data_IF_567267363417
#
_entry.id   IF_567267363417
#
_cell.length_a   1.000
_cell.length_b   1.000
_cell.length_c   1.000
_cell.angle_alpha   90.00
_cell.angle_beta   90.00
_cell.angle_gamma   90.00
#
_symmetry.space_group_name_H-M   'P 1'
#
loop_
_entity.id
_entity.type
_entity.pdbx_description
1 polymer ?
#
# COMPACT_ATOMS: atom_id res chain seq x y z
N UNK A 1 -24.22 -7.47 -3.49
CA UNK A 1 -22.23 -7.07 -3.86
C UNK A 1 -22.02 -7.14 -5.15
N UNK A 2 -21.40 -6.05 -6.13
CA UNK A 2 -21.33 -6.04 -7.30
C UNK A 2 -19.97 -6.63 -7.46
N UNK A 3 -19.71 -7.11 -8.86
CA UNK A 3 -18.50 -7.08 -9.16
C UNK A 3 -18.02 -6.37 -10.41
N UNK A 4 -16.65 -5.95 -10.02
CA UNK A 4 -16.15 -5.56 -11.01
C UNK A 4 -14.64 -5.68 -11.64
N UNK A 5 -14.60 -5.67 -12.83
CA UNK A 5 -13.01 -6.00 -13.70
C UNK A 5 -12.01 -4.58 -13.36
N UNK A 6 -10.93 -4.85 -13.12
CA UNK A 6 -10.46 -3.43 -12.57
C UNK A 6 -8.75 -3.89 -13.06
N UNK A 7 -8.37 -3.26 -13.90
CA UNK A 7 -6.96 -3.19 -14.64
C UNK A 7 -6.47 -1.92 -13.13
N UNK A 8 -5.33 -2.75 -12.87
CA UNK A 8 -4.40 -1.92 -11.91
C UNK A 8 -3.31 -0.94 -12.57
N UNK A 9 -3.26 0.30 -12.64
CA UNK A 9 -2.49 1.22 -12.68
C UNK A 9 -1.30 1.75 -11.66
N UNK A 10 -2.19 1.76 -10.43
CA UNK A 10 -0.74 2.58 -9.50
C UNK A 10 -1.90 1.87 -7.80
N UNK A 11 -0.87 1.70 -7.04
CA UNK A 11 -1.53 1.45 -5.78
C UNK A 11 -0.84 2.26 -4.59
N UNK A 12 -1.44 2.66 -3.85
CA UNK A 12 -0.82 3.46 -2.73
C UNK A 12 -1.60 3.50 -1.60
N UNK A 13 -1.60 3.78 -0.62
CA UNK A 13 -2.37 4.48 0.62
C UNK A 13 -2.56 5.37 1.61
N UNK A 14 -3.31 5.60 2.05
CA UNK A 14 -3.48 6.99 3.19
C UNK A 14 -4.13 6.25 4.80
N UNK A 15 -3.99 7.39 5.41
CA UNK A 15 -3.90 6.76 6.94
C UNK A 15 -5.55 7.51 7.04
N UNK A 16 -6.35 6.68 7.64
CA UNK A 16 -8.05 7.00 7.49
C UNK A 16 -7.88 8.26 8.76
N UNK A 17 -8.22 9.58 8.73
CA UNK A 17 -7.96 9.95 10.27
C UNK A 17 -9.32 9.89 11.14
N UNK A 18 -10.34 9.20 10.65
CA UNK A 18 -11.07 8.93 11.79
C UNK A 18 -10.63 7.94 12.98
N UNK A 19 -10.37 6.45 12.21
CA UNK A 19 -9.76 5.48 13.07
C UNK A 19 -8.40 5.03 12.96
N UNK A 20 -7.42 6.15 12.39
CA UNK A 20 -6.20 6.33 12.28
C UNK A 20 -5.68 4.55 11.60
N UNK A 21 -5.95 4.05 10.67
CA UNK A 21 -5.70 2.46 10.22
C UNK A 21 -5.91 2.85 8.69
N UNK A 22 -5.12 2.39 7.78
CA UNK A 22 -4.47 2.31 6.85
C UNK A 22 -5.41 2.26 5.62
N UNK A 23 -5.68 2.94 4.60
CA UNK A 23 -7.24 2.60 4.03
C UNK A 23 -6.12 2.54 2.15
N UNK A 24 -5.74 0.85 1.87
CA UNK A 24 -5.23 0.53 0.31
C UNK A 24 -6.07 1.04 -0.39
N UNK A 25 -5.37 2.08 -1.97
CA UNK A 25 -5.79 2.70 -2.86
C UNK A 25 -5.33 2.29 -3.65
N UNK A 26 -6.41 1.67 -4.65
CA UNK A 26 -5.96 0.75 -6.07
C UNK A 26 -6.17 1.87 -7.11
N UNK A 27 -5.80 2.50 -7.79
CA UNK A 27 -6.17 3.20 -9.31
C UNK A 27 -6.13 2.34 -10.64
N UNK A 28 -7.13 2.75 -11.13
CA UNK A 28 -7.27 1.50 -11.80
C UNK A 28 -8.61 1.90 -13.01
N UNK A 29 -8.20 1.35 -14.33
CA UNK A 29 -9.63 1.35 -15.40
C UNK A 29 -10.58 -0.03 -15.21
N UNK A 30 -11.81 0.57 -15.50
CA UNK A 30 -12.61 -0.58 -15.41
C UNK A 30 -12.40 -1.54 -16.85
N UNK A 31 -13.19 -2.96 -17.37
CA UNK A 31 -13.74 -2.96 -18.42
C UNK A 31 -14.28 -1.98 -19.41
N UNK A 32 -15.52 -0.98 -18.84
CA UNK A 32 -15.77 -0.11 -19.71
C UNK A 32 -15.07 1.15 -19.74
N UNK A 33 -13.46 1.27 -19.31
CA UNK A 33 -13.06 2.27 -19.85
C UNK A 33 -13.13 3.51 -18.71
N UNK A 34 -14.13 3.35 -17.82
CA UNK A 34 -14.07 4.02 -16.70
C UNK A 34 -12.51 4.31 -15.33
N UNK A 35 -12.10 5.87 -15.29
CA UNK A 35 -11.12 5.37 -14.18
C UNK A 35 -11.90 5.01 -12.96
N UNK A 36 -11.33 4.49 -12.31
CA UNK A 36 -11.65 3.96 -10.68
C UNK A 36 -10.70 4.05 -9.76
N UNK A 37 -11.09 4.16 -8.66
CA UNK A 37 -10.51 3.89 -7.44
C UNK A 37 -11.21 2.74 -5.99
N UNK A 38 -10.55 2.26 -6.34
CA UNK A 38 -10.60 1.29 -4.72
C UNK A 38 -10.07 1.44 -3.99
N UNK A 39 -11.14 1.19 -2.88
CA UNK A 39 -10.48 1.33 -1.73
C UNK A 39 -10.54 0.11 -0.45
N UNK A 40 -9.88 -0.18 -0.27
CA UNK A 40 -9.37 -1.49 1.02
C UNK A 40 -9.08 -0.76 2.25
N UNK A 41 -10.22 -1.45 3.01
CA UNK A 41 -9.62 -1.15 4.40
C UNK A 41 -9.28 -1.96 5.40
N UNK A 42 -9.46 -3.63 5.07
CA UNK A 42 -9.19 -4.48 6.16
C UNK A 42 -7.65 -5.16 6.17
N UNK A 43 -6.65 -4.45 5.30
CA UNK A 43 -5.49 -4.85 4.80
C UNK A 43 -4.71 -3.95 6.34
N UNK A 44 -4.07 -4.88 7.14
CA UNK A 44 -3.09 -3.88 8.25
C UNK A 44 -1.95 -3.99 8.20
N UNK A 45 -1.02 -3.51 8.51
CA UNK A 45 0.41 -3.53 8.18
C UNK A 45 0.92 -4.32 9.33
N UNK A 46 2.14 -5.00 9.13
CA UNK A 46 2.81 -6.12 9.97
C UNK A 46 3.95 -5.96 9.98
N UNK A 47 4.62 -6.83 11.14
CA UNK A 47 6.23 -7.55 10.47
C UNK A 47 6.56 -8.24 11.69
N UNK A 48 7.75 -9.18 11.90
CA UNK A 48 7.52 -10.39 12.51
C UNK A 48 9.40 -9.67 13.48
N UNK A 49 8.85 -10.42 14.97
CA UNK A 49 9.78 -10.33 15.72
C UNK A 49 10.16 -11.97 15.71
N UNK A 50 11.52 -11.82 15.82
CA UNK A 50 12.61 -13.31 15.89
C UNK A 50 12.80 -13.31 17.63
N UNK A 51 11.47 -14.37 18.66
CA UNK A 51 12.13 -13.91 20.00
C UNK A 51 13.58 -15.12 20.14
N UNK A 52 14.11 -15.65 21.07
CA UNK A 52 14.28 -16.68 21.67
C UNK A 52 13.52 -17.70 21.86
N UNK A 53 13.90 -19.07 20.99
CA UNK A 53 12.61 -20.13 21.32
C UNK A 53 12.27 -20.05 22.39
N UNK A 54 12.83 -20.74 23.51
CA UNK A 54 12.50 -20.74 25.21
C UNK A 54 11.47 -19.69 25.69
N UNK A 55 11.51 -18.62 24.99
CA UNK A 55 10.43 -17.31 25.69
C UNK A 55 9.90 -16.93 24.45
N UNK A 56 9.32 -17.85 23.67
CA UNK A 56 8.27 -17.13 22.70
C UNK A 56 7.25 -16.09 23.46
N UNK A 57 6.96 -16.62 23.71
CA UNK A 57 5.18 -16.42 24.79
C UNK A 57 5.66 -15.19 25.89
N UNK A 58 6.62 -15.47 26.54
CA UNK A 58 7.07 -14.26 27.41
C UNK A 58 7.59 -13.23 26.51
N UNK A 59 8.11 -12.90 26.12
CA UNK A 59 8.48 -11.93 24.62
C UNK A 59 7.08 -11.49 24.13
N UNK A 60 5.69 -12.34 23.58
CA UNK A 60 5.05 -11.76 22.84
C UNK A 60 4.35 -10.89 24.17
N UNK A 61 4.05 -11.16 25.28
CA UNK A 61 3.28 -10.53 26.38
C UNK A 61 4.50 -9.18 27.01
N UNK A 62 5.61 -9.30 26.25
CA UNK A 62 6.05 -7.78 27.07
C UNK A 62 5.96 -6.87 25.71
N UNK A 63 5.97 -7.37 24.61
CA UNK A 63 5.77 -6.57 23.29
C UNK A 63 4.08 -6.01 23.56
N UNK A 64 3.32 -7.09 23.85
CA UNK A 64 1.91 -6.45 24.41
C UNK A 64 1.92 -5.18 25.02
N UNK A 65 2.60 -5.25 26.33
CA UNK A 65 2.88 -4.48 27.51
C UNK A 65 3.61 -3.37 27.34
N UNK A 66 4.46 -3.50 26.31
CA UNK A 66 5.38 -1.75 26.15
C UNK A 66 4.16 -0.63 25.77
N UNK A 67 4.73 0.18 26.34
CA UNK A 67 4.24 1.44 26.11
C UNK A 67 4.83 2.14 24.57
N UNK A 68 3.97 2.37 23.58
CA UNK A 68 4.06 3.12 22.54
C UNK A 68 2.80 4.19 22.29
N UNK A 69 2.76 4.76 23.74
CA UNK A 69 1.78 6.16 23.34
C UNK A 69 2.53 7.70 22.86
N UNK A 70 3.78 7.49 22.89
CA UNK A 70 4.68 8.27 22.89
C UNK A 70 4.76 8.72 20.87
N UNK A 71 4.32 7.42 20.18
CA UNK A 71 4.51 7.52 19.10
C UNK A 71 3.24 7.25 18.24
N UNK A 72 2.24 7.97 19.10
CA UNK A 72 0.86 7.22 18.48
C UNK A 72 0.69 6.04 17.85
N UNK A 73 1.55 4.79 18.11
CA UNK A 73 1.30 3.59 17.54
C UNK A 73 0.75 2.99 18.47
N UNK A 74 -0.19 1.59 17.87
CA UNK A 74 -0.83 1.01 18.93
C UNK A 74 -0.65 -0.57 17.57
N UNK A 75 -0.40 -1.50 18.95
CA UNK A 75 -0.45 -2.96 18.67
C UNK A 75 -1.61 -3.03 18.32
N UNK A 76 -2.38 -3.61 17.50
CA UNK A 76 -3.50 -3.94 17.04
C UNK A 76 -3.81 -5.78 17.58
N UNK A 77 -2.67 -6.09 17.04
CA UNK A 77 -2.55 -7.67 17.21
C UNK A 77 -0.93 -7.86 17.27
N UNK A 78 -0.80 -9.34 18.20
CA UNK A 78 -0.10 -10.03 17.73
C UNK A 78 -0.33 -11.76 17.93
N UNK A 79 0.57 -12.38 17.07
CA UNK A 79 0.22 -13.86 16.66
C UNK A 79 2.05 -14.76 16.90
N UNK A 80 1.82 -15.89 17.30
CA UNK A 80 3.05 -16.53 17.43
C UNK A 80 2.36 -17.70 15.83
N UNK A 81 3.62 -17.62 15.36
CA UNK A 81 3.79 -18.15 13.88
C UNK A 81 4.68 -19.14 13.69
N UNK A 82 4.72 -19.95 12.43
CA UNK A 82 5.50 -20.58 12.22
C UNK A 82 6.41 -20.28 11.04
N UNK A 83 7.53 -19.77 10.68
CA UNK A 83 8.27 -19.61 9.28
C UNK A 83 9.06 -20.47 9.42
N UNK A 84 9.70 -20.90 8.01
CA UNK A 84 11.20 -20.86 7.50
C UNK A 84 12.01 -20.11 7.18
N UNK A 85 13.03 -20.17 7.80
CA UNK A 85 14.25 -19.50 7.95
C UNK A 85 15.76 -20.22 7.55
N UNK A 86 16.41 -20.01 6.61
CA UNK A 86 17.65 -20.65 6.29
C UNK A 86 17.21 -22.28 6.72
N UNK A 87 16.31 -23.12 6.07
CA UNK A 87 15.56 -24.30 6.16
C UNK A 87 15.34 -24.39 7.61
N UNK A 88 15.40 -23.62 8.50
CA UNK A 88 14.70 -24.29 9.81
C UNK A 88 13.19 -23.81 10.38
N UNK A 89 12.64 -24.34 10.91
CA UNK A 89 11.60 -24.13 11.52
C UNK A 89 11.48 -23.08 12.40
N UNK A 90 11.16 -22.42 12.49
CA UNK A 90 11.38 -21.16 13.86
C UNK A 90 10.00 -20.47 14.20
N UNK A 91 9.44 -19.83 15.42
CA UNK A 91 8.56 -19.69 16.16
C UNK A 91 8.62 -18.15 15.87
N UNK A 92 8.13 -17.28 15.43
CA UNK A 92 7.95 -15.81 15.42
C UNK A 92 6.65 -15.18 15.73
N UNK A 93 6.90 -13.99 15.82
CA UNK A 93 5.49 -13.26 16.41
C UNK A 93 5.35 -12.28 15.31
N UNK A 94 4.21 -12.12 14.90
CA UNK A 94 4.02 -11.55 14.33
C UNK A 94 3.22 -10.34 14.65
N UNK A 95 3.56 -9.02 14.23
CA UNK A 95 2.99 -8.12 15.09
C UNK A 95 2.40 -7.36 14.47
N UNK A 96 0.99 -6.71 14.59
CA UNK A 96 0.37 -6.13 13.41
C UNK A 96 -0.17 -4.45 13.98
N UNK A 97 0.23 -3.89 13.47
CA UNK A 97 -0.17 -2.32 13.85
C UNK A 97 -1.03 -1.35 13.16
N UNK A 98 -1.38 -0.11 13.45
CA UNK A 98 -2.35 0.76 12.79
C UNK A 98 -1.61 1.77 12.30
N UNK A 99 -0.57 2.01 11.52
CA UNK A 99 0.21 2.61 10.85
C UNK A 99 1.41 1.95 10.12
N UNK A 100 2.04 2.28 8.60
CA UNK A 100 2.91 1.62 8.79
C UNK A 100 3.97 2.53 8.67
N UNK A 101 4.24 3.50 8.62
CA UNK A 101 4.63 4.53 9.10
C UNK A 101 5.21 4.53 10.05
N UNK A 102 4.83 4.05 11.25
CA UNK A 102 5.57 3.94 12.64
C UNK A 102 6.32 2.86 12.77
N UNK A 103 6.46 1.91 11.34
CA UNK A 103 6.95 0.42 11.94
C UNK A 103 8.35 0.88 12.22
N UNK A 104 9.49 1.40 11.74
CA UNK A 104 10.59 2.06 12.19
C UNK A 104 10.62 2.17 13.65
N UNK A 105 10.40 3.01 13.91
CA UNK A 105 10.43 3.28 15.58
C UNK A 105 9.58 2.39 16.27
N UNK A 106 9.12 1.60 16.17
CA UNK A 106 8.43 0.37 16.87
C UNK A 106 9.06 -0.56 17.03
N UNK A 107 9.74 -1.17 15.37
CA UNK A 107 10.81 -2.26 15.17
C UNK A 107 12.08 -2.01 16.09
N UNK A 108 12.24 -0.52 16.52
CA UNK A 108 13.43 -0.13 17.39
C UNK A 108 13.47 -0.39 18.65
N UNK A 109 12.49 0.14 19.47
CA UNK A 109 11.56 -0.23 20.53
C UNK A 109 11.84 -1.74 20.61
N UNK A 110 11.00 -2.64 20.01
CA UNK A 110 10.96 -3.72 20.02
C UNK A 110 11.96 -4.74 19.89
N UNK A 111 12.99 -4.34 19.17
CA UNK A 111 14.46 -4.91 19.02
C UNK A 111 15.17 -4.83 20.25
N UNK A 112 15.37 -3.96 20.84
CA UNK A 112 15.70 -3.56 22.61
C UNK A 112 15.04 -4.40 23.42
N UNK A 113 13.99 -5.38 23.42
CA UNK A 113 13.61 -5.95 24.61
C UNK A 113 14.27 -7.00 24.28
N UNK A 114 14.11 -7.43 25.72
CA UNK A 114 14.94 -8.48 26.19
C UNK A 114 14.88 -10.15 25.45
N UNK A 115 15.44 -10.68 24.88
CA UNK A 115 14.98 -11.80 24.36
C UNK A 115 14.38 -11.95 22.85
N UNK A 116 14.52 -10.80 21.98
CA UNK A 116 14.20 -10.34 20.94
C UNK A 116 15.68 -10.92 20.12
N UNK A 117 15.93 -11.33 19.61
CA UNK A 117 16.95 -11.84 18.45
C UNK A 117 17.07 -11.08 16.94
N UNK A 118 16.33 -11.23 16.34
CA UNK A 118 16.04 -10.00 15.71
C UNK A 118 14.35 -9.98 14.82
N UNK A 119 14.32 -8.50 14.34
CA UNK A 119 13.44 -8.34 13.27
C UNK A 119 13.34 -8.74 11.80
N UNK A 120 11.90 -9.22 11.05
CA UNK A 120 11.79 -9.75 9.96
C UNK A 120 11.24 -8.95 9.04
N UNK A 121 11.36 -8.71 7.87
CA UNK A 121 10.05 -8.63 7.17
C UNK A 121 9.31 -6.84 7.27
N UNK A 122 10.16 -5.85 8.38
CA UNK A 122 10.11 -4.39 8.39
C UNK A 122 10.13 -3.89 7.46
N UNK A 123 10.85 -3.84 6.57
CA UNK A 123 10.99 -2.53 5.33
C UNK A 123 10.42 -2.63 3.84
N UNK A 124 9.53 -3.48 3.79
CA UNK A 124 8.85 -4.01 3.06
C UNK A 124 7.79 -2.90 2.90
N UNK A 125 7.53 -2.26 2.18
CA UNK A 125 6.53 -1.14 1.82
C UNK A 125 5.12 -1.53 1.67
N UNK A 126 3.80 -0.39 2.52
CA UNK A 126 2.77 -1.38 2.67
C UNK A 126 2.37 -1.67 1.08
N UNK A 127 2.54 -1.16 0.40
CA UNK A 127 1.52 -1.19 -0.85
C UNK A 127 1.85 -2.56 -1.92
N UNK A 128 3.48 -2.67 -1.74
CA UNK A 128 4.13 -3.86 -1.66
C UNK A 128 3.65 -5.13 -0.51
N UNK A 129 3.12 -5.31 0.29
CA UNK A 129 2.95 -6.22 1.15
C UNK A 129 2.08 -6.27 1.13
N UNK A 130 0.58 -5.31 0.82
CA UNK A 130 -0.63 -5.97 0.12
C UNK A 130 -0.37 -6.44 -1.32
N UNK A 131 0.43 -5.72 -2.21
CA UNK A 131 0.53 -7.07 -3.38
C UNK A 131 0.39 -8.42 -3.14
N UNK A 132 1.80 -8.10 -2.59
CA UNK A 132 1.79 -9.82 -1.92
C UNK A 132 1.28 -10.82 -1.26
N UNK A 133 0.84 -10.09 -0.51
CA UNK A 133 -0.33 -10.83 0.57
C UNK A 133 -1.66 -11.54 -0.08
N UNK A 134 -2.20 -10.87 -1.30
CA UNK A 134 -3.44 -10.98 -1.89
C UNK A 134 -2.84 -11.62 -2.83
N UNK A 135 -1.13 -11.62 -3.63
CA UNK A 135 -1.43 -12.16 -4.64
C UNK A 135 -1.80 -11.43 -5.80
N UNK A 136 -1.39 -10.11 -6.20
CA UNK A 136 -2.36 -9.27 -6.94
C UNK A 136 -1.03 -8.67 -8.14
N UNK A 137 -0.67 -8.61 -9.24
CA UNK A 137 0.25 -8.53 -9.68
C UNK A 137 -0.45 -6.84 -10.44
N UNK A 138 0.73 -6.23 -10.44
CA UNK A 138 0.63 -4.74 -10.93
C UNK A 138 0.57 -4.50 -12.27
N UNK A 139 -0.44 -3.82 -13.06
CA UNK A 139 -0.40 -3.80 -14.71
C UNK A 139 -1.42 -5.16 -15.21
N UNK A 140 -2.50 -5.26 -14.46
CA UNK A 140 -3.17 -6.57 -14.71
C UNK A 140 -4.53 -6.27 -14.56
N UNK A 141 -5.33 -7.20 -14.54
CA UNK A 141 -7.01 -7.56 -14.42
C UNK A 141 -7.08 -8.02 -12.91
N UNK A 142 -7.84 -7.63 -12.31
CA UNK A 142 -8.59 -7.74 -10.47
C UNK A 142 -10.08 -7.48 -10.81
N UNK A 143 -10.76 -9.03 -10.13
CA UNK A 143 -11.69 -9.02 -9.68
C UNK A 143 -12.19 -8.32 -8.39
N UNK A 144 -12.96 -7.27 -8.46
CA UNK A 144 -13.23 -6.19 -6.88
C UNK A 144 -14.45 -6.73 -6.71
N UNK A 145 -14.77 -7.43 -5.57
CA UNK A 145 -16.14 -7.22 -4.99
C UNK A 145 -16.41 -6.27 -4.19
N UNK A 146 -17.26 -5.71 -4.15
CA UNK A 146 -17.44 -4.44 -3.46
C UNK A 146 -18.96 -4.10 -3.50
N UNK A 147 -19.08 -2.73 -3.04
CA UNK A 147 -20.25 -1.32 -3.31
C UNK A 147 -19.93 -0.34 -3.95
N UNK A 148 -20.31 0.64 -4.66
CA UNK A 148 -20.14 1.58 -4.76
C UNK A 148 -19.94 2.88 -3.54
N UNK A 149 -19.02 3.46 -4.05
CA UNK A 149 -18.94 4.34 -2.65
C UNK A 149 -19.08 5.81 -3.53
N UNK A 150 -19.78 6.80 -2.57
CA UNK A 150 -19.66 8.17 -2.80
C UNK A 150 -18.42 8.98 -3.52
N UNK A 151 -18.47 9.59 -4.24
CA UNK A 151 -17.17 10.31 -5.17
C UNK A 151 -16.39 10.84 -4.43
N UNK A 152 -16.61 10.88 -3.37
CA UNK A 152 -15.37 11.21 -2.21
C UNK A 152 -14.32 12.47 -1.94
N UNK A 153 -14.57 12.93 -3.14
CA UNK A 153 -13.69 14.95 -4.08
C UNK A 153 -12.62 14.00 -4.62
N UNK A 154 -13.35 13.00 -4.70
CA UNK A 154 -11.80 12.17 -5.98
C UNK A 154 -12.06 12.27 -7.53
N UNK A 155 -11.46 13.24 -8.59
CA UNK A 155 -11.78 12.79 -9.91
C UNK A 155 -11.81 11.42 -10.75
N UNK A 156 -12.25 10.63 -10.47
CA UNK A 156 -12.36 9.65 -10.65
C UNK A 156 -14.43 8.88 -11.21
N UNK A 157 -14.30 8.29 -12.73
CA UNK A 157 -15.78 8.53 -12.69
C UNK A 157 -16.62 7.21 -11.87
N UNK A 158 -15.80 6.61 -10.68
CA UNK A 158 -16.27 4.96 -9.86
C UNK A 158 -15.20 5.37 -9.00
N UNK A 159 -16.24 5.06 -7.69
CA UNK A 159 -15.50 5.13 -6.51
C UNK A 159 -15.70 3.16 -5.63
N UNK A 160 -15.00 2.30 -5.80
CA UNK A 160 -15.39 0.92 -4.85
C UNK A 160 -14.87 0.96 -3.70
N UNK A 161 -15.82 0.61 -2.28
CA UNK A 161 -15.20 -0.23 -1.30
C UNK A 161 -15.00 -1.45 -1.74
N UNK A 162 -14.18 -2.04 -1.57
CA UNK A 162 -13.67 -3.36 -1.39
C UNK A 162 -13.93 -4.34 -0.44
N UNK A 163 -14.50 -5.43 -0.74
CA UNK A 163 -14.51 -6.31 0.54
C UNK A 163 -13.74 -7.61 -0.04
N UNK A 164 -13.49 -7.70 -0.94
CA UNK A 164 -12.40 -8.36 -1.66
C UNK A 164 -12.09 -8.20 -2.80
N UNK A 165 -10.53 -8.58 -3.15
CA UNK A 165 -10.17 -8.66 -4.66
C UNK A 165 -9.03 -9.83 -4.71
N UNK A 166 -9.26 -9.70 -6.26
CA UNK A 166 -8.39 -11.16 -6.58
C UNK A 166 -7.76 -10.97 -8.23
N UNK A 167 -6.70 -11.90 -8.28
CA UNK A 167 -6.31 -11.65 -9.08
C UNK A 167 -6.97 -12.61 -10.49
N UNK A 168 -7.50 -12.35 -11.89
CA UNK A 168 -7.72 -12.88 -13.01
C UNK A 168 -6.85 -13.06 -13.77
N UNK A 169 -7.51 -14.04 -15.04
CA UNK A 169 -6.16 -14.34 -16.00
C UNK A 169 -6.17 -13.65 -17.49
N UNK A 170 -7.64 -12.17 -17.28
CA UNK A 170 -7.54 -11.75 -18.38
C UNK A 170 -5.95 -10.89 -18.83
N UNK A 171 -5.36 -11.04 -19.77
CA UNK A 171 -4.78 -10.78 -20.94
C UNK A 171 -4.56 -9.33 -21.10
N UNK A 172 -5.77 -9.02 -22.22
CA UNK A 172 -5.85 -7.57 -22.97
C UNK A 172 -5.67 -6.35 -21.92
N UNK A 173 -4.32 -5.52 -22.23
CA UNK A 173 -4.54 -4.24 -21.43
C UNK A 173 -5.71 -3.38 -22.10
N UNK A 174 -6.23 -2.28 -21.40
CA UNK A 174 -7.13 -1.72 -21.29
C UNK A 174 -6.76 -0.57 -22.14
N UNK A 175 -7.86 0.18 -23.39
CA UNK A 175 -7.13 1.53 -23.40
C UNK A 175 -6.93 2.74 -22.59
N UNK A 176 -5.94 2.65 -22.23
CA UNK A 176 -4.69 3.71 -21.89
C UNK A 176 -4.91 5.43 -22.45
N UNK A 177 -5.11 6.12 -21.56
CA UNK A 177 -4.40 7.76 -22.33
C UNK A 177 -2.90 7.63 -21.44
N UNK A 178 -2.22 8.15 -22.69
CA UNK A 178 -1.10 8.34 -22.94
C UNK A 178 -0.58 10.03 -23.10
N UNK A 179 0.16 10.63 -22.55
CA UNK A 179 0.70 12.33 -22.54
C UNK A 179 1.75 11.77 -22.36
N UNK A 180 2.78 12.55 -23.07
CA UNK A 180 4.46 12.38 -23.24
C UNK A 180 4.30 14.75 -23.46
N UNK A 181 4.78 15.01 -22.52
CA UNK A 181 5.53 16.59 -22.47
C UNK A 181 7.22 16.67 -22.52
N UNK A 182 7.26 18.01 -22.79
CA UNK A 182 8.89 18.00 -23.01
C UNK A 182 8.82 20.00 -22.34
N UNK A 183 9.85 20.29 -21.99
CA UNK A 183 9.75 21.80 -21.35
C UNK A 183 10.94 22.35 -22.01
N UNK A 184 10.93 23.83 -22.16
CA UNK A 184 11.83 24.78 -22.49
C UNK A 184 12.06 25.30 -21.19
N UNK A 185 13.53 25.58 -20.60
CA UNK A 185 13.74 26.57 -19.65
C UNK A 185 15.00 27.73 -20.47
N UNK A 186 14.76 28.69 -19.73
CA UNK A 186 15.83 30.08 -20.37
C UNK A 186 16.14 30.51 -18.94
N UNK A 187 17.46 30.43 -18.59
CA UNK A 187 18.07 31.41 -17.60
C UNK A 187 18.23 32.51 -18.09
N UNK A 188 17.40 33.59 -16.58
CA UNK A 188 17.45 34.88 -16.84
C UNK A 188 17.83 35.40 -15.77
N UNK A 189 19.02 36.04 -15.56
CA UNK A 189 19.74 36.83 -13.89
C UNK A 189 19.86 35.93 -13.41
N UNK A 190 20.36 34.81 -13.26
CA UNK A 190 20.90 33.36 -13.17
C UNK A 190 19.36 33.12 -11.94
N UNK A 191 18.51 32.75 -12.80
CA UNK A 191 16.89 32.28 -12.39
C UNK A 191 16.37 31.47 -13.46
N UNK A 192 16.31 30.19 -13.32
CA UNK A 192 15.15 29.30 -14.54
C UNK A 192 14.14 29.62 -14.50
N UNK A 193 13.72 29.95 -15.82
CA UNK A 193 12.31 30.82 -15.74
C UNK A 193 12.01 29.29 -17.03
N UNK A 194 10.83 28.98 -16.56
CA UNK A 194 9.99 28.09 -17.43
C UNK A 194 9.30 28.72 -18.83
N UNK A 195 10.13 28.91 -20.01
CA UNK A 195 9.49 29.64 -21.18
C UNK A 195 8.54 28.59 -21.99
N UNK A 196 8.78 27.44 -21.79
CA UNK A 196 7.82 26.65 -23.24
C UNK A 196 7.16 25.37 -22.29
N UNK A 197 5.96 24.38 -22.47
CA UNK A 197 5.53 23.34 -22.20
C UNK A 197 5.16 22.82 -23.68
N UNK A 198 5.61 21.71 -23.92
CA UNK A 198 5.06 20.94 -24.83
C UNK A 198 4.46 19.73 -25.05
N UNK A 199 3.24 19.38 -25.01
CA UNK A 199 2.46 18.21 -24.71
C UNK A 199 1.69 17.20 -25.96
N UNK A 200 1.46 15.91 -26.20
CA UNK A 200 1.08 15.03 -26.90
C UNK A 200 0.33 14.27 -26.78
N UNK A 201 -0.96 13.77 -26.70
CA UNK A 201 -1.19 12.58 -26.51
C UNK A 201 -1.57 11.73 -27.47
N UNK A 202 -1.75 10.11 -26.95
CA UNK A 202 -2.26 9.17 -27.63
C UNK A 202 -3.49 8.89 -28.37
N UNK A 203 -4.41 10.08 -27.75
CA UNK A 203 -5.64 10.13 -29.11
C UNK A 203 -5.75 11.49 -29.43
N UNK A 204 -4.54 11.93 -29.91
CA UNK A 204 -4.64 13.14 -30.76
C UNK A 204 -4.65 14.60 -30.11
N UNK A 205 -4.71 14.47 -28.93
CA UNK A 205 -4.53 15.83 -28.31
C UNK A 205 -2.74 16.42 -28.26
N UNK A 206 -3.20 17.65 -29.21
CA UNK A 206 -1.29 18.46 -29.34
C UNK A 206 -1.64 20.00 -28.31
N UNK A 207 -0.75 20.31 -27.59
CA UNK A 207 -0.80 21.79 -27.23
C UNK A 207 0.52 21.74 -26.99
N UNK A 208 0.89 23.37 -27.28
CA UNK A 208 1.97 24.41 -26.22
C UNK A 208 1.40 25.51 -25.69
N UNK A 209 2.01 25.30 -24.37
CA UNK A 209 1.97 26.72 -23.50
C UNK A 209 3.20 27.19 -23.52
N UNK A 210 3.39 28.17 -23.79
CA UNK A 210 4.40 29.51 -23.57
C UNK A 210 3.77 30.70 -22.62
#
# INVERSE_FOLDING_TARGET
MEEHNVYILDVDYEIDEKDRLPVVKIFGKTDKKKSVLVLHKEFLPYFYAYPDQAKVTKVREEIEKTDYKDNEMKILKTEIVEKTINAEKLKLIKITTNSPHKIPETREKIKDLPNVLETYEYDIPFYKRYLIDNDLRPLSWVKVKGKEAGDGNFEVDLVLEASSIKQTEMQEEPHLKILAYDIEILEEKNKEVLIMISAAGNDGFKKVIT
#
